data_IF_051080418977
#
_entry.id   IF_051080418977
#
_cell.length_a   1.000
_cell.length_b   1.000
_cell.length_c   1.000
_cell.angle_alpha   90.00
_cell.angle_beta   90.00
_cell.angle_gamma   90.00
#
_symmetry.space_group_name_H-M   'P 1'
#
loop_
_entity.id
_entity.type
_entity.pdbx_description
1 polymer ?
#
# COMPACT_ATOMS: atom_id res chain seq x y z
N UNK A 1 -3.76 -20.91 28.33
CA UNK A 1 -2.42 -21.05 29.52
C UNK A 1 -1.54 -21.18 28.32
N UNK A 2 -0.46 -20.27 28.49
CA UNK A 2 1.12 -19.99 27.65
C UNK A 2 1.89 -20.92 28.01
N UNK A 3 2.51 -22.27 27.34
CA UNK A 3 3.45 -23.18 27.72
C UNK A 3 4.99 -22.06 26.63
N UNK A 4 5.67 -22.43 27.06
CA UNK A 4 7.49 -21.47 26.53
C UNK A 4 8.48 -22.41 26.65
N UNK A 5 8.96 -22.88 25.61
CA UNK A 5 10.39 -23.50 25.26
C UNK A 5 11.36 -22.77 24.77
N UNK A 6 12.05 -22.56 25.15
CA UNK A 6 13.71 -21.49 24.59
C UNK A 6 14.95 -22.31 24.22
N UNK A 7 15.51 -22.28 23.45
CA UNK A 7 17.10 -22.46 23.23
C UNK A 7 17.47 -22.01 22.64
N UNK A 8 18.49 -21.71 22.71
CA UNK A 8 19.76 -20.41 22.30
C UNK A 8 21.41 -20.85 21.89
N UNK A 9 22.25 -20.34 21.25
CA UNK A 9 23.15 -20.82 20.79
C UNK A 9 24.42 -19.24 20.49
N UNK A 10 25.67 -19.52 20.79
CA UNK A 10 25.95 -18.33 20.64
C UNK A 10 27.96 -18.81 20.26
N UNK A 11 27.93 -18.33 19.05
CA UNK A 11 28.87 -18.74 18.00
C UNK A 11 29.68 -17.04 17.56
N UNK A 12 31.15 -16.95 17.35
CA UNK A 12 31.74 -16.00 16.81
C UNK A 12 31.20 -14.44 16.84
N UNK A 13 30.64 -14.24 18.10
CA UNK A 13 29.69 -12.99 18.07
C UNK A 13 28.23 -12.92 17.94
N UNK A 14 27.90 -14.07 17.06
CA UNK A 14 26.33 -13.61 16.72
C UNK A 14 25.75 -14.89 18.01
N UNK A 15 24.77 -14.33 18.51
CA UNK A 15 23.39 -15.33 19.04
C UNK A 15 22.33 -15.41 18.21
N UNK A 16 22.08 -17.24 18.50
CA UNK A 16 20.88 -17.77 17.64
C UNK A 16 19.91 -17.91 18.70
N UNK A 17 18.45 -17.42 18.43
CA UNK A 17 17.55 -17.81 19.88
C UNK A 17 16.48 -18.32 19.31
N UNK A 18 15.59 -19.25 19.29
CA UNK A 18 14.95 -19.87 19.19
C UNK A 18 13.51 -20.04 20.38
N UNK A 19 12.47 -19.58 20.20
CA UNK A 19 11.50 -19.61 21.41
C UNK A 19 10.28 -19.91 20.78
N UNK A 20 9.39 -20.94 21.77
CA UNK A 20 8.10 -21.38 21.31
C UNK A 20 7.35 -21.37 21.93
N UNK A 21 5.92 -20.64 21.66
CA UNK A 21 5.10 -20.46 22.55
C UNK A 21 3.46 -21.35 22.26
N UNK A 22 2.56 -21.99 22.86
CA UNK A 22 1.39 -22.05 22.23
C UNK A 22 0.02 -21.60 23.17
N UNK A 23 -0.48 -20.95 22.27
CA UNK A 23 -2.02 -19.94 22.95
C UNK A 23 -3.13 -21.06 22.82
N UNK A 24 -3.68 -21.60 23.77
CA UNK A 24 -4.67 -22.31 23.31
C UNK A 24 -6.40 -21.74 23.53
N UNK A 25 -5.96 -20.35 23.65
CA UNK A 25 -7.33 -19.17 23.64
C UNK A 25 -7.02 -18.49 22.59
N UNK A 26 -6.54 -18.57 21.64
CA UNK A 26 -6.78 -18.87 20.44
C UNK A 26 -6.54 -19.48 18.97
N UNK A 27 -6.33 -20.65 19.39
CA UNK A 27 -5.84 -21.83 18.66
C UNK A 27 -4.49 -21.44 18.46
N UNK A 28 -3.92 -21.05 18.67
CA UNK A 28 -2.44 -20.58 17.85
C UNK A 28 -1.06 -21.01 18.43
N UNK A 29 -0.23 -21.29 17.65
CA UNK A 29 1.27 -21.68 18.07
C UNK A 29 2.04 -20.90 17.10
N UNK A 30 2.94 -20.71 17.92
CA UNK A 30 4.17 -19.64 17.76
C UNK A 30 5.75 -20.10 17.65
N UNK A 31 6.54 -19.56 16.48
CA UNK A 31 7.97 -19.68 16.98
C UNK A 31 8.15 -18.51 16.82
N UNK A 32 9.07 -17.64 16.92
CA UNK A 32 9.79 -16.90 17.69
C UNK A 32 11.19 -17.27 17.06
N UNK A 33 11.97 -16.77 15.81
CA UNK A 33 13.47 -16.71 15.67
C UNK A 33 13.87 -15.44 15.93
N UNK A 34 15.48 -15.31 16.33
CA UNK A 34 15.90 -14.24 16.04
C UNK A 34 17.22 -14.48 16.35
N UNK A 35 18.33 -13.68 15.23
CA UNK A 35 19.22 -13.64 15.08
C UNK A 35 20.19 -12.42 14.87
N UNK A 36 21.13 -12.46 16.20
CA UNK A 36 21.51 -10.93 16.59
C UNK A 36 23.28 -11.22 16.41
N UNK A 37 24.10 -10.27 16.01
CA UNK A 37 25.29 -10.15 15.88
C UNK A 37 26.09 -8.91 15.08
N UNK A 38 27.44 -8.41 14.69
CA UNK A 38 28.19 -7.47 14.96
C UNK A 38 27.11 -7.31 13.19
N UNK A 39 27.58 -5.95 12.60
CA UNK A 39 27.00 -4.96 11.42
C UNK A 39 27.80 -5.76 9.91
N UNK A 40 28.71 -6.26 10.04
CA UNK A 40 29.10 -7.00 8.99
C UNK A 40 28.69 -9.14 9.02
N UNK A 41 28.52 -9.05 9.48
CA UNK A 41 27.18 -10.29 9.69
C UNK A 41 26.31 -10.20 8.82
N UNK A 42 25.70 -11.32 7.99
CA UNK A 42 24.70 -11.42 6.92
C UNK A 42 23.64 -12.32 7.63
N UNK A 43 22.62 -12.38 7.59
CA UNK A 43 21.72 -13.55 8.27
C UNK A 43 20.54 -13.57 7.21
N UNK A 44 20.35 -14.99 7.03
CA UNK A 44 19.56 -15.43 6.07
C UNK A 44 18.57 -16.55 6.10
N UNK A 45 17.40 -16.68 6.37
CA UNK A 45 16.40 -17.90 6.46
C UNK A 45 15.50 -17.76 5.15
N UNK A 46 15.56 -19.25 4.88
CA UNK A 46 14.73 -19.57 3.60
C UNK A 46 14.00 -20.45 3.94
N UNK A 47 12.42 -20.15 3.49
CA UNK A 47 11.20 -21.19 3.48
C UNK A 47 10.67 -21.81 2.18
N UNK A 48 10.94 -23.15 1.97
CA UNK A 48 9.95 -23.66 0.85
C UNK A 48 8.54 -23.28 0.67
N UNK A 49 8.00 -22.42 -0.14
CA UNK A 49 7.06 -22.44 -0.66
C UNK A 49 5.84 -23.93 -0.65
N UNK A 50 6.23 -24.52 -1.29
CA UNK A 50 5.79 -25.90 -1.13
C UNK A 50 4.96 -25.97 -1.95
N UNK A 51 3.42 -26.57 -1.87
CA UNK A 51 2.52 -26.44 -2.34
C UNK A 51 1.32 -25.04 -2.18
N UNK A 52 1.99 -24.29 -1.29
CA UNK A 52 1.07 -23.16 -0.55
C UNK A 52 1.24 -22.46 -1.57
N UNK A 53 -0.33 -21.53 -1.70
CA UNK A 53 -0.69 -20.45 -2.31
C UNK A 53 0.19 -19.29 -0.85
N UNK A 54 1.05 -18.20 -1.38
CA UNK A 54 1.23 -17.13 -0.45
C UNK A 54 1.10 -15.62 -0.61
N UNK A 55 1.07 -14.78 0.07
CA UNK A 55 0.63 -13.34 0.06
C UNK A 55 0.89 -12.54 0.66
N UNK A 56 1.05 -11.59 0.71
CA UNK A 56 1.85 -10.55 1.37
C UNK A 56 3.12 -9.84 0.73
N UNK A 57 4.38 -9.09 1.57
CA UNK A 57 5.29 -8.58 1.40
C UNK A 57 5.11 -7.83 0.26
N UNK A 58 6.14 -6.85 -0.74
CA UNK A 58 6.17 -5.59 -1.01
C UNK A 58 5.28 -5.58 -2.11
N UNK A 59 4.34 -4.54 -2.28
CA UNK A 59 3.65 -3.98 -3.23
C UNK A 59 4.98 -3.68 -4.41
N UNK A 60 4.32 -4.46 -5.84
CA UNK A 60 5.49 -4.22 -7.34
C UNK A 60 4.64 -3.32 -8.33
N UNK A 61 5.75 -3.10 -9.19
CA UNK A 61 5.11 -3.31 -10.21
C UNK A 61 4.12 -4.04 -11.26
N UNK A 62 5.06 -5.22 -11.44
CA UNK A 62 3.77 -6.76 -11.48
C UNK A 62 3.47 -7.22 -10.37
N UNK A 63 2.59 -6.94 -10.08
CA UNK A 63 1.95 -7.23 -8.69
C UNK A 63 1.21 -8.76 -8.79
N UNK A 64 2.34 -9.78 -9.20
CA UNK A 64 1.58 -11.36 -8.56
C UNK A 64 0.84 -11.64 -7.46
N UNK A 65 -0.50 -12.36 -7.84
CA UNK A 65 -1.22 -13.13 -7.03
C UNK A 65 -1.73 -14.43 -6.89
N UNK A 66 -1.43 -15.40 -6.14
CA UNK A 66 -0.54 -15.51 -4.98
C UNK A 66 0.66 -15.10 -5.29
N UNK A 67 1.43 -14.92 -4.77
CA UNK A 67 3.34 -14.33 -4.79
C UNK A 67 3.92 -15.12 -5.14
N UNK A 68 4.00 -16.47 -4.91
CA UNK A 68 5.25 -17.30 -5.15
C UNK A 68 5.22 -18.08 -6.91
N UNK A 69 4.18 -17.02 -7.76
CA UNK A 69 4.30 -16.90 -9.22
C UNK A 69 5.62 -15.51 -9.47
N UNK A 70 5.59 -15.16 -8.59
CA UNK A 70 6.33 -13.44 -8.75
C UNK A 70 7.93 -13.88 -8.60
N UNK A 71 8.88 -12.99 -9.01
CA UNK A 71 10.23 -12.46 -8.74
C UNK A 71 10.94 -11.85 -7.71
N UNK A 72 11.47 -11.32 -6.36
CA UNK A 72 12.02 -10.72 -5.97
C UNK A 72 13.73 -11.29 -5.73
N UNK A 73 14.70 -10.20 -6.22
CA UNK A 73 15.93 -10.34 -6.10
C UNK A 73 16.67 -9.12 -5.11
N UNK A 74 17.19 -9.95 -4.19
CA UNK A 74 17.77 -9.08 -3.14
C UNK A 74 16.58 -7.56 -2.54
N UNK A 75 15.67 -7.79 -2.44
CA UNK A 75 14.83 -6.56 -2.47
C UNK A 75 14.47 -5.82 -1.69
N UNK A 76 14.57 -4.74 -1.30
CA UNK A 76 14.95 -4.20 0.17
C UNK A 76 13.25 -3.75 0.88
N UNK A 77 13.16 -4.26 1.84
CA UNK A 77 11.95 -3.58 1.97
C UNK A 77 11.44 -2.21 2.74
N UNK A 78 11.67 -1.56 2.54
CA UNK A 78 11.10 -0.28 2.59
C UNK A 78 10.22 0.67 0.98
N UNK A 79 9.51 1.68 1.90
CA UNK A 79 8.89 2.14 0.59
C UNK A 79 9.97 2.85 -0.54
N UNK A 80 9.46 2.84 -1.50
CA UNK A 80 10.55 3.59 -2.71
C UNK A 80 10.01 3.73 -3.93
N UNK A 81 10.53 3.91 -5.01
CA UNK A 81 9.90 4.64 -5.96
C UNK A 81 10.38 3.51 -7.07
N UNK A 82 11.14 2.92 -7.41
CA UNK A 82 11.82 1.72 -7.92
C UNK A 82 10.82 0.47 -7.76
N UNK A 83 10.24 -0.32 -8.73
CA UNK A 83 9.10 -1.03 -8.64
C UNK A 83 7.81 -0.51 -7.84
N UNK A 84 7.60 0.60 -7.52
CA UNK A 84 6.14 1.37 -7.04
C UNK A 84 5.99 1.04 -5.97
N UNK A 85 6.93 0.38 -5.20
CA UNK A 85 6.43 -0.07 -4.00
C UNK A 85 6.27 0.99 -2.71
N UNK A 86 5.07 1.44 -3.11
CA UNK A 86 4.56 2.00 -1.69
C UNK A 86 4.70 1.90 -0.52
N UNK A 87 3.78 0.58 -1.05
CA UNK A 87 3.62 -0.38 0.61
C UNK A 87 4.39 -1.48 0.32
N UNK A 88 5.51 -1.99 1.84
CA UNK A 88 6.78 -2.41 2.24
C UNK A 88 6.30 -2.96 2.87
N UNK A 89 5.48 -3.72 3.59
CA UNK A 89 4.89 -4.68 4.81
C UNK A 89 5.41 -6.14 4.87
N UNK A 90 5.90 -6.21 6.26
CA UNK A 90 6.72 -7.57 6.44
C UNK A 90 6.14 -8.40 7.15
N UNK A 91 5.21 -8.73 6.11
CA UNK A 91 3.74 -9.61 6.62
C UNK A 91 3.35 -10.54 5.30
N UNK A 92 3.69 -11.99 5.02
CA UNK A 92 3.51 -12.87 4.26
C UNK A 92 2.83 -14.27 5.05
N UNK A 93 1.19 -14.26 4.48
CA UNK A 93 0.53 -15.22 4.84
C UNK A 93 0.43 -16.28 3.90
N UNK A 94 -0.11 -17.79 4.30
CA UNK A 94 0.13 -18.90 3.35
C UNK A 94 -1.82 -19.57 3.68
N UNK A 95 -1.46 -20.27 2.54
CA UNK A 95 -2.99 -20.82 2.61
C UNK A 95 -3.39 -21.97 3.41
N UNK A 96 -2.08 -22.18 4.28
CA UNK A 96 -2.59 -23.71 5.18
C UNK A 96 -2.55 -22.70 6.62
N UNK A 97 -2.84 -21.46 6.83
CA UNK A 97 -2.95 -21.13 8.20
C UNK A 97 -1.48 -20.51 8.55
N UNK A 98 -0.56 -20.65 7.72
CA UNK A 98 0.80 -20.03 8.60
C UNK A 98 1.37 -18.63 8.25
N UNK A 99 1.38 -17.86 8.81
CA UNK A 99 2.15 -16.75 8.73
C UNK A 99 3.46 -16.27 8.85
N UNK A 100 4.52 -14.96 8.56
CA UNK A 100 5.50 -14.90 8.79
C UNK A 100 5.37 -13.31 9.63
N UNK A 101 5.56 -13.00 10.17
CA UNK A 101 5.76 -11.54 10.27
C UNK A 101 7.73 -10.53 10.94
N UNK A 102 8.09 -10.06 10.08
CA UNK A 102 9.41 -9.76 10.63
C UNK A 102 9.57 -8.31 11.18
N UNK A 103 10.46 -8.82 12.56
CA UNK A 103 10.35 -7.69 13.08
C UNK A 103 10.95 -6.10 12.61
N UNK A 104 10.15 -4.61 12.61
CA UNK A 104 10.87 -3.86 12.05
C UNK A 104 12.14 -3.27 12.30
N UNK A 105 12.75 -3.49 13.19
CA UNK A 105 14.35 -3.39 13.33
C UNK A 105 15.52 -3.56 12.59
N UNK A 106 14.75 -5.29 11.35
CA UNK A 106 15.61 -6.06 10.45
C UNK A 106 16.37 -5.01 9.57
N UNK A 107 17.30 -4.80 9.22
CA UNK A 107 17.65 -4.41 7.11
C UNK A 107 17.33 -5.42 6.54
N UNK A 108 16.55 -5.35 6.40
CA UNK A 108 15.50 -6.52 5.73
C UNK A 108 15.78 -6.26 3.93
N UNK A 109 16.07 -7.44 3.08
CA UNK A 109 15.64 -7.64 1.90
C UNK A 109 15.37 -9.13 1.75
N UNK A 110 14.63 -9.53 0.57
CA UNK A 110 13.63 -10.35 0.51
C UNK A 110 14.05 -11.39 -0.70
N UNK A 111 14.12 -12.29 -1.01
CA UNK A 111 14.60 -13.12 -2.41
C UNK A 111 13.33 -14.02 -2.42
N UNK A 112 12.88 -14.11 -3.91
CA UNK A 112 12.27 -15.17 -4.21
C UNK A 112 12.97 -15.94 -5.42
N UNK A 113 13.06 -17.27 -5.21
CA UNK A 113 13.21 -18.21 -6.20
C UNK A 113 14.61 -17.59 -7.37
N UNK A 114 15.84 -17.05 -6.30
CA UNK A 114 17.06 -16.60 -7.03
C UNK A 114 18.14 -17.58 -5.96
N UNK A 115 17.95 -17.35 -4.69
CA UNK A 115 18.92 -18.20 -3.78
C UNK A 115 18.92 -19.56 -3.89
N UNK A 116 17.48 -19.86 -3.64
CA UNK A 116 16.81 -21.11 -3.59
C UNK A 116 15.53 -20.92 -4.74
N UNK A 117 15.18 -22.09 -5.31
CA UNK A 117 14.07 -22.41 -6.05
C UNK A 117 12.51 -23.06 -5.36
N UNK A 118 11.70 -22.36 -5.55
CA UNK A 118 10.59 -22.60 -4.94
C UNK A 118 10.65 -21.88 -3.50
N UNK A 119 11.08 -21.24 -2.94
CA UNK A 119 11.08 -20.73 -1.65
C UNK A 119 11.55 -18.79 -1.71
N UNK A 120 11.13 -18.76 -0.45
CA UNK A 120 11.19 -16.94 -0.05
C UNK A 120 12.59 -17.39 0.50
N UNK A 121 13.63 -15.87 0.85
CA UNK A 121 14.28 -15.79 1.67
C UNK A 121 14.65 -14.04 2.21
N UNK A 122 14.40 -14.47 3.76
CA UNK A 122 14.64 -13.39 4.74
C UNK A 122 16.48 -13.06 4.73
N UNK A 123 16.71 -12.01 4.03
CA UNK A 123 17.84 -11.70 4.44
C UNK A 123 18.17 -10.60 5.42
N UNK A 124 19.00 -10.11 6.58
CA UNK A 124 18.71 -9.11 7.28
C UNK A 124 20.46 -8.80 6.68
N UNK A 125 20.49 -7.38 6.32
CA UNK A 125 22.11 -7.50 6.00
C UNK A 125 22.38 -5.57 6.51
N UNK A 126 23.69 -5.10 7.00
CA UNK A 126 23.79 -3.62 7.12
C UNK A 126 24.02 -3.24 5.63
N UNK A 127 23.55 -3.02 5.07
CA UNK A 127 23.68 -2.42 3.03
C UNK A 127 22.42 -1.54 2.93
N UNK A 128 22.91 -0.62 1.67
CA UNK A 128 22.27 0.82 1.71
C UNK A 128 20.89 -0.46 0.62
N UNK A 129 19.60 0.07 1.01
CA UNK A 129 19.34 0.90 1.73
C UNK A 129 19.26 1.62 3.11
N UNK A 130 19.50 0.56 3.93
CA UNK A 130 19.75 0.99 5.24
C UNK A 130 21.05 1.66 5.96
N UNK A 131 21.16 2.25 6.72
CA UNK A 131 21.75 3.09 7.44
C UNK A 131 22.98 2.03 7.43
N UNK A 132 24.55 2.89 7.56
CA UNK A 132 25.85 2.27 7.34
C UNK A 132 26.23 2.71 8.82
N UNK A 133 25.39 3.18 9.64
CA UNK A 133 25.86 4.00 11.07
C UNK A 133 25.46 2.95 11.61
N UNK A 134 24.85 1.60 11.31
CA UNK A 134 24.37 0.94 12.39
C UNK A 134 25.54 -0.16 12.79
N UNK A 135 25.37 -0.42 14.15
CA UNK A 135 26.68 -0.92 15.18
C UNK A 135 26.24 -2.28 15.05
N UNK A 136 25.16 -2.80 14.54
CA UNK A 136 24.66 -4.50 14.68
C UNK A 136 23.75 -4.88 13.84
N UNK A 137 23.45 -5.89 13.46
CA UNK A 137 22.52 -6.76 12.38
C UNK A 137 21.70 -7.40 13.11
N UNK A 138 20.23 -7.71 12.87
CA UNK A 138 19.76 -8.43 13.41
C UNK A 138 18.57 -9.18 12.36
N UNK A 139 18.65 -10.64 12.04
CA UNK A 139 17.09 -11.08 11.06
C UNK A 139 16.32 -11.61 12.65
N UNK A 140 14.93 -10.67 12.92
CA UNK A 140 14.10 -11.54 14.10
C UNK A 140 12.66 -11.37 13.46
N UNK A 141 12.12 -12.53 13.40
CA UNK A 141 10.92 -13.56 13.48
C UNK A 141 9.69 -13.96 13.81
N UNK A 142 8.51 -13.40 13.67
CA UNK A 142 7.54 -14.74 14.39
C UNK A 142 6.88 -15.62 13.31
N UNK A 143 6.88 -16.77 13.30
CA UNK A 143 5.47 -17.43 12.80
C UNK A 143 4.80 -17.89 13.44
N UNK A 144 3.69 -17.80 12.67
CA UNK A 144 2.44 -18.77 13.62
C UNK A 144 1.74 -19.46 12.71
N UNK A 145 0.90 -20.24 13.45
CA UNK A 145 0.06 -21.46 12.73
C UNK A 145 -1.00 -21.77 13.49
N UNK A 146 -2.52 -21.29 12.52
CA UNK A 146 -3.78 -21.82 13.02
C UNK A 146 -4.13 -22.59 11.86
N UNK A 147 -5.45 -23.00 12.14
CA UNK A 147 -6.27 -23.87 10.90
C UNK A 147 -6.06 -23.75 9.67
N UNK A 148 -6.56 -22.15 9.39
CA UNK A 148 -6.66 -21.70 7.84
C UNK A 148 -6.16 -20.11 7.90
N UNK A 149 -6.19 -19.92 6.82
CA UNK A 149 -5.60 -18.56 5.89
C UNK A 149 -6.50 -17.34 7.01
N UNK A 150 -7.83 -17.76 6.94
CA UNK A 150 -8.49 -16.49 7.65
C UNK A 150 -8.67 -16.45 9.09
N UNK A 151 -8.51 -17.14 9.94
CA UNK A 151 -8.01 -17.44 11.03
C UNK A 151 -6.71 -16.78 11.50
N UNK A 152 -5.88 -16.86 10.75
CA UNK A 152 -4.42 -16.33 10.61
C UNK A 152 -4.60 -14.73 10.44
N UNK A 153 -4.70 -14.60 9.55
CA UNK A 153 -4.73 -13.12 8.61
C UNK A 153 -5.62 -12.54 9.94
N UNK A 154 -6.79 -12.89 10.78
CA UNK A 154 -7.87 -12.04 12.11
C UNK A 154 -6.50 -12.08 12.79
N UNK A 155 -5.85 -12.87 12.95
CA UNK A 155 -4.95 -12.71 14.40
C UNK A 155 -3.75 -11.88 13.97
N UNK A 156 -3.22 -12.02 12.98
CA UNK A 156 -2.29 -10.60 12.49
C UNK A 156 -2.53 -9.15 12.29
N UNK A 157 -4.09 -9.54 12.51
CA UNK A 157 -4.62 -8.03 12.37
C UNK A 157 -4.74 -7.68 13.49
N UNK A 158 -5.34 -8.04 14.72
CA UNK A 158 -5.21 -7.97 16.22
C UNK A 158 -3.88 -8.21 16.80
N UNK A 159 -2.91 -8.41 16.28
CA UNK A 159 -1.37 -8.57 16.94
C UNK A 159 -0.24 -7.82 16.22
N UNK A 160 -0.44 -7.47 14.75
CA UNK A 160 0.82 -6.85 14.21
C UNK A 160 0.27 -5.52 13.46
N UNK A 161 -0.60 -6.23 12.44
CA UNK A 161 -1.43 -5.14 11.52
C UNK A 161 -2.19 -3.67 12.11
N UNK A 162 -2.80 -3.75 12.97
CA UNK A 162 -3.76 -3.12 13.77
C UNK A 162 -5.05 -2.89 12.58
N UNK A 163 -6.22 -2.05 13.41
CA UNK A 163 -7.14 -1.80 12.73
C UNK A 163 -7.09 -0.51 12.48
N UNK A 164 -8.33 0.12 11.32
CA UNK A 164 -8.30 1.33 10.69
C UNK A 164 -9.20 1.98 12.22
N UNK A 165 -8.93 3.18 12.47
CA UNK A 165 -9.29 4.04 13.90
C UNK A 165 -10.81 4.78 13.37
N UNK A 166 -11.19 4.22 12.43
CA UNK A 166 -12.35 5.01 11.94
C UNK A 166 -12.43 5.12 10.47
N UNK A 167 -13.79 5.31 9.87
CA UNK A 167 -14.15 5.12 8.42
C UNK A 167 -14.16 6.76 7.56
N UNK A 168 -13.55 6.50 6.27
CA UNK A 168 -13.74 8.00 5.56
C UNK A 168 -14.89 9.04 5.66
N UNK A 169 -15.51 10.20 5.33
CA UNK A 169 -16.69 10.59 5.27
C UNK A 169 -16.91 10.41 4.38
N UNK A 170 -18.67 10.10 4.85
CA UNK A 170 -19.53 9.23 3.80
C UNK A 170 -19.73 9.98 2.45
N UNK A 171 -19.74 11.55 2.19
CA UNK A 171 -19.55 11.73 0.76
C UNK A 171 -18.43 11.49 0.18
N UNK A 172 -17.56 11.07 0.75
CA UNK A 172 -16.16 11.06 -0.13
C UNK A 172 -16.36 9.33 -0.85
N UNK A 173 -16.83 8.35 -0.24
CA UNK A 173 -17.38 7.40 -0.78
C UNK A 173 -18.37 7.70 -1.52
N UNK A 174 -19.62 8.25 -1.24
CA UNK A 174 -20.65 8.45 -1.85
C UNK A 174 -20.62 8.86 -3.81
N UNK A 175 -20.13 10.04 -3.64
CA UNK A 175 -19.52 10.80 -4.82
C UNK A 175 -17.83 11.28 -5.28
N UNK A 176 -18.03 11.37 -6.69
CA UNK A 176 -16.16 11.19 -7.22
C UNK A 176 -15.55 12.16 -6.52
N UNK A 177 -14.55 12.09 -7.16
CA UNK A 177 -13.21 13.16 -6.38
C UNK A 177 -12.71 13.54 -7.82
N UNK A 178 -12.45 14.92 -7.72
CA UNK A 178 -12.46 15.39 -9.42
C UNK A 178 -10.88 15.96 -8.39
N UNK A 179 -9.89 15.19 -9.88
CA UNK A 179 -8.36 15.47 -9.53
C UNK A 179 -8.14 16.53 -10.84
N UNK A 180 -7.12 17.46 -10.72
CA UNK A 180 -6.77 18.16 -11.84
C UNK A 180 -5.65 17.74 -12.89
N UNK A 181 -4.98 16.94 -12.00
CA UNK A 181 -4.10 15.95 -12.72
C UNK A 181 -3.95 15.40 -14.54
N UNK A 182 -5.27 14.92 -14.48
CA UNK A 182 -6.23 14.10 -15.63
C UNK A 182 -5.88 15.00 -16.95
N UNK A 183 -6.11 16.55 -16.47
CA UNK A 183 -6.14 17.37 -17.14
C UNK A 183 -5.13 18.49 -17.54
N UNK A 184 -4.59 19.09 -16.55
CA UNK A 184 -3.53 20.23 -16.56
C UNK A 184 -2.16 19.43 -16.25
N UNK A 185 -2.17 18.38 -15.17
CA UNK A 185 -0.47 17.96 -15.01
C UNK A 185 -0.04 18.74 -13.75
N UNK A 186 0.82 19.47 -14.30
CA UNK A 186 1.77 21.09 -13.25
C UNK A 186 0.68 22.45 -14.07
N UNK A 187 0.07 22.11 -14.73
CA UNK A 187 0.04 23.83 -15.99
C UNK A 187 -1.37 24.16 -15.23
N UNK A 188 -1.48 23.90 -14.19
CA UNK A 188 -2.95 24.85 -13.02
C UNK A 188 -2.27 26.39 -12.96
N UNK A 189 -3.29 27.05 -12.88
CA UNK A 189 -3.70 28.44 -12.71
C UNK A 189 -5.30 29.02 -12.06
N UNK A 190 -5.08 30.16 -11.12
CA UNK A 190 -6.16 30.34 -10.73
C UNK A 190 -7.68 30.04 -11.41
N UNK A 191 -7.55 30.58 -13.27
CA UNK A 191 -8.70 30.96 -13.72
C UNK A 191 -9.04 29.45 -14.34
N UNK A 192 -7.96 28.52 -14.58
CA UNK A 192 -8.24 26.95 -15.22
C UNK A 192 -9.20 25.90 -14.19
N UNK A 193 -8.35 26.24 -13.05
CA UNK A 193 -9.01 25.74 -11.91
C UNK A 193 -10.96 25.97 -11.33
N UNK A 194 -10.68 27.67 -11.81
CA UNK A 194 -12.02 28.15 -11.34
C UNK A 194 -13.26 27.63 -12.61
N UNK A 195 -12.24 27.84 -13.47
CA UNK A 195 -13.55 27.17 -14.98
C UNK A 195 -13.47 25.60 -15.01
N UNK A 196 -12.40 24.57 -14.42
CA UNK A 196 -12.81 23.32 -14.31
C UNK A 196 -13.79 22.79 -13.08
N UNK A 197 -13.66 23.77 -12.35
CA UNK A 197 -15.14 23.55 -10.80
C UNK A 197 -16.41 24.01 -11.80
N UNK A 198 -16.52 25.06 -12.19
CA UNK A 198 -17.52 25.22 -13.23
C UNK A 198 -17.99 24.09 -13.77
N UNK A 199 -17.61 23.61 -15.27
CA UNK A 199 -17.83 22.80 -15.90
C UNK A 199 -18.06 21.96 -15.60
N UNK A 200 -17.94 21.26 -13.65
CA UNK A 200 -18.22 19.97 -13.35
C UNK A 200 -19.59 20.14 -12.76
N UNK A 201 -19.91 21.29 -12.59
CA UNK A 201 -21.22 21.89 -11.76
C UNK A 201 -22.15 21.73 -12.57
N UNK A 202 -22.01 22.14 -13.88
CA UNK A 202 -22.41 22.53 -14.57
C UNK A 202 -23.20 21.10 -15.75
N UNK A 203 -21.81 20.48 -15.37
CA UNK A 203 -22.05 18.70 -16.07
C UNK A 203 -23.37 17.74 -15.35
N UNK A 204 -24.04 18.63 -14.42
CA UNK A 204 -24.97 18.65 -13.54
C UNK A 204 -24.24 16.74 -12.90
N UNK A 205 -23.11 16.73 -12.46
CA UNK A 205 -22.78 15.55 -11.51
C UNK A 205 -22.49 15.91 -9.74
N UNK A 206 -23.28 14.92 -9.12
CA UNK A 206 -22.72 14.79 -7.84
C UNK A 206 -21.43 15.23 -7.46
N UNK A 207 -21.04 15.66 -6.52
CA UNK A 207 -19.36 15.73 -5.97
C UNK A 207 -19.08 15.85 -4.82
N UNK A 208 -17.88 15.08 -4.27
CA UNK A 208 -17.75 14.94 -2.81
C UNK A 208 -16.17 16.02 -2.75
N UNK A 209 -14.86 15.79 -3.90
CA UNK A 209 -13.60 16.69 -3.80
C UNK A 209 -13.34 17.16 -4.78
N UNK A 210 -12.87 17.90 -4.80
CA UNK A 210 -11.88 18.45 -5.59
C UNK A 210 -10.46 18.98 -5.75
N UNK A 211 -10.05 18.37 -5.91
CA UNK A 211 -8.13 18.31 -5.76
C UNK A 211 -7.40 18.61 -6.85
N UNK A 212 -6.31 19.65 -6.10
CA UNK A 212 -5.73 20.31 -7.07
C UNK A 212 -4.18 19.86 -6.62
N UNK A 213 -3.94 19.08 -7.84
CA UNK A 213 -2.57 18.51 -8.62
C UNK A 213 -2.29 19.52 -9.71
N UNK A 214 -1.04 19.70 -9.50
CA UNK A 214 0.69 19.37 -8.96
C UNK A 214 0.74 20.91 -9.28
N UNK A 215 2.31 20.84 -8.29
CA UNK A 215 3.16 21.94 -8.25
C UNK A 215 2.06 23.14 -8.22
N UNK A 216 1.38 23.31 -7.44
CA UNK A 216 0.96 24.69 -7.07
C UNK A 216 1.66 25.44 -5.84
N UNK A 217 3.10 24.72 -5.97
CA UNK A 217 3.89 25.66 -4.82
C UNK A 217 4.92 25.89 -5.33
N UNK A 218 5.82 26.66 -5.07
CA UNK A 218 7.14 27.60 -5.93
C UNK A 218 7.87 26.34 -5.88
N UNK A 219 8.35 25.35 -5.35
CA UNK A 219 8.96 24.04 -5.94
C UNK A 219 8.74 22.84 -5.28
N UNK A 220 8.99 21.53 -5.68
CA UNK A 220 8.30 20.53 -4.86
C UNK A 220 8.83 20.56 -3.49
N UNK A 221 7.84 20.58 -2.12
CA UNK A 221 8.74 20.62 -1.25
C UNK A 221 8.56 21.48 -0.13
N UNK A 222 8.33 22.56 -0.98
CA UNK A 222 8.62 23.52 -0.17
C UNK A 222 7.09 23.93 0.78
N UNK A 223 6.23 23.41 0.35
CA UNK A 223 5.01 23.79 1.03
C UNK A 223 4.41 25.09 1.25
N UNK A 224 4.82 25.58 -0.02
CA UNK A 224 4.44 27.48 -0.12
C UNK A 224 3.74 27.54 -1.59
N UNK A 225 2.67 28.37 -1.29
CA UNK A 225 1.56 28.49 -2.39
C UNK A 225 2.54 28.90 -3.61
N UNK A 226 2.75 29.04 -4.83
CA UNK A 226 3.32 30.07 -5.85
C UNK A 226 2.01 30.94 -6.52
N UNK A 227 2.01 32.48 -5.67
CA UNK A 227 1.39 33.47 -6.06
C UNK A 227 1.21 33.79 -7.36
N UNK A 228 2.10 33.43 -8.28
CA UNK A 228 2.41 33.59 -9.70
C UNK A 228 0.92 32.65 -10.25
N UNK A 229 1.15 31.67 -9.93
CA UNK A 229 -0.42 30.76 -10.60
C UNK A 229 -1.68 31.01 -9.26
N UNK A 230 -1.40 30.68 -8.43
CA UNK A 230 -3.15 30.91 -7.69
C UNK A 230 -2.45 32.23 -6.71
N UNK A 231 -3.08 33.47 -6.97
CA UNK A 231 -2.69 34.84 -6.40
C UNK A 231 -3.27 35.12 -5.45
N UNK A 232 -4.63 34.85 -5.34
CA UNK A 232 -5.66 34.19 -4.20
C UNK A 232 -6.57 33.00 -4.09
N UNK A 233 -5.43 32.03 -3.71
CA UNK A 233 -5.85 30.33 -3.71
C UNK A 233 -7.09 30.87 -2.05
N UNK A 234 -7.08 31.24 -1.82
CA UNK A 234 -8.26 31.46 -0.44
C UNK A 234 -8.78 31.64 -0.53
N UNK A 235 -9.30 32.70 -1.69
CA UNK A 235 -10.43 33.17 -2.28
C UNK A 235 -11.34 31.92 -3.38
N UNK A 236 -10.11 31.68 -3.93
CA UNK A 236 -10.91 30.72 -4.80
C UNK A 236 -10.99 29.14 -4.25
N UNK A 237 -10.65 28.92 -3.10
CA UNK A 237 -10.83 27.93 -2.63
C UNK A 237 -12.35 28.15 -1.57
N UNK A 238 -12.47 28.84 -1.23
CA UNK A 238 -13.59 29.67 -0.66
C UNK A 238 -14.70 29.18 -1.80
N UNK A 239 -14.39 30.19 -2.51
CA UNK A 239 -15.61 29.70 -4.24
C UNK A 239 -15.86 28.50 -4.56
N UNK A 240 -15.05 27.66 -4.71
CA UNK A 240 -14.85 26.13 -5.23
C UNK A 240 -15.77 25.44 -4.15
N UNK A 241 -15.43 25.86 -2.55
CA UNK A 241 -16.78 25.27 -1.87
C UNK A 241 -18.12 26.11 -1.74
N UNK A 242 -18.35 27.16 -2.53
CA UNK A 242 -19.48 27.44 -2.39
C UNK A 242 -20.02 27.32 -3.38
N UNK A 243 -19.68 26.11 -4.83
CA UNK A 243 -20.01 25.28 -5.61
C UNK A 243 -20.67 24.15 -5.41
N UNK A 244 -20.36 23.93 -3.68
CA UNK A 244 -20.33 22.49 -2.67
C UNK A 244 -19.48 21.69 -2.75
N UNK A 245 -18.26 21.60 -3.41
CA UNK A 245 -16.93 20.84 -3.12
C UNK A 245 -16.54 21.03 -2.02
N UNK A 246 -15.79 19.73 -1.79
CA UNK A 246 -14.24 19.97 -0.32
C UNK A 246 -13.63 20.18 -0.96
N UNK A 247 -12.63 21.06 -0.85
CA UNK A 247 -11.09 21.03 -1.55
C UNK A 247 -9.76 20.41 -0.60
N UNK A 248 -9.36 19.68 -1.70
CA UNK A 248 -7.98 18.94 -1.29
C UNK A 248 -6.91 19.65 -2.37
N UNK A 249 -5.55 19.67 -1.55
CA UNK A 249 -4.40 19.98 -2.17
C UNK A 249 -3.66 18.68 -2.34
N UNK A 250 -2.65 18.87 -3.49
CA UNK A 250 -1.90 17.34 -3.42
C UNK A 250 -0.44 17.93 -2.63
N UNK A 251 0.14 16.61 -1.67
CA UNK A 251 1.18 17.00 -0.95
C UNK A 251 2.25 15.32 -1.20
N UNK A 252 3.22 15.82 -0.74
CA UNK A 252 4.10 14.99 -0.85
C UNK A 252 5.13 15.11 0.09
N UNK A 253 5.87 13.73 0.38
CA UNK A 253 7.43 13.43 1.21
C UNK A 253 8.75 13.78 0.89
N UNK A 254 8.61 14.31 -0.06
CA UNK A 254 10.00 14.45 -0.79
C UNK A 254 10.21 15.88 -1.01
N UNK A 255 11.58 16.41 -1.01
CA UNK A 255 12.18 17.97 -1.61
C UNK A 255 12.81 17.66 -2.70
N UNK A 256 12.28 18.82 -3.50
CA UNK A 256 13.99 18.61 -4.54
C UNK A 256 15.06 19.37 -4.41
N UNK A 257 15.93 19.11 -5.00
CA UNK A 257 17.36 19.29 -4.41
C UNK A 257 17.93 20.67 -5.01
N UNK A 258 17.04 21.57 -5.82
CA UNK A 258 16.94 22.79 -6.44
C UNK A 258 15.99 23.99 -5.42
N UNK A 259 15.09 23.09 -4.58
CA UNK A 259 14.34 23.71 -3.65
C UNK A 259 14.55 24.43 -2.32
N UNK A 260 15.85 25.69 -2.18
CA UNK A 260 16.36 25.98 -1.39
C UNK A 260 15.12 27.01 -1.07
N UNK A 261 15.48 27.95 0.45
CA UNK A 261 16.06 26.90 1.33
C UNK A 261 15.34 25.94 1.70
N UNK A 262 14.24 24.59 1.42
CA UNK A 262 13.55 23.85 2.54
C UNK A 262 13.99 23.25 2.25
N UNK A 263 15.04 22.44 0.73
CA UNK A 263 16.02 21.54 0.45
C UNK A 263 17.42 21.51 1.63
N UNK A 264 17.92 22.79 1.50
CA UNK A 264 18.87 22.76 2.88
C UNK A 264 18.55 22.78 4.16
N UNK A 265 17.36 23.17 4.39
CA UNK A 265 17.18 22.97 6.20
C UNK A 265 16.49 21.74 6.52
N UNK A 266 16.29 21.16 5.32
CA UNK A 266 15.61 19.65 5.72
C UNK A 266 17.16 18.67 5.81
N UNK A 267 18.17 19.27 5.10
CA UNK A 267 19.28 18.75 4.75
C UNK A 267 20.34 18.34 6.48
N UNK A 268 20.12 19.65 6.43
CA UNK A 268 20.61 20.02 7.70
C UNK A 268 20.01 19.13 9.16
N UNK A 269 18.48 19.42 9.04
CA UNK A 269 17.79 18.69 10.31
C UNK A 269 17.87 17.02 10.25
N UNK A 270 18.18 16.37 8.93
CA UNK A 270 17.92 15.29 9.12
C UNK A 270 16.92 14.00 9.01
N UNK A 271 16.22 15.09 8.27
CA UNK A 271 14.71 14.63 8.41
C UNK A 271 14.48 13.47 7.44
N UNK A 272 15.89 12.60 6.61
CA UNK A 272 14.89 12.03 5.54
C UNK A 272 14.32 10.82 6.18
N UNK A 273 15.05 10.08 7.25
CA UNK A 273 14.31 8.67 8.14
C UNK A 273 13.20 8.92 9.22
N UNK A 274 12.01 9.94 8.44
CA UNK A 274 11.10 10.27 8.87
C UNK A 274 10.06 9.18 8.52
N UNK A 275 8.86 8.82 9.05
CA UNK A 275 7.65 7.85 8.27
C UNK A 275 6.81 8.11 7.44
N UNK A 276 6.29 8.21 6.39
CA UNK A 276 5.48 9.48 5.23
C UNK A 276 3.89 7.67 5.39
N UNK A 277 3.36 8.77 4.68
CA UNK A 277 1.83 8.31 4.70
C UNK A 277 1.73 7.69 3.26
N UNK A 278 1.25 6.82 2.61
CA UNK A 278 1.25 5.82 1.40
C UNK A 278 -0.04 5.81 0.87
N UNK A 279 -0.30 5.97 -0.61
CA UNK A 279 -1.69 5.36 -1.04
C UNK A 279 -0.81 4.32 -2.16
N UNK A 280 -1.63 3.89 -2.41
CA UNK A 280 -1.63 2.65 -4.27
C UNK A 280 -0.92 3.47 -5.19
N UNK A 281 0.16 2.87 -5.34
CA UNK A 281 0.62 3.40 -6.64
C UNK A 281 0.10 4.05 -7.85
N UNK A 282 1.01 4.80 -8.28
CA UNK A 282 0.46 5.42 -10.08
C UNK A 282 0.61 4.03 -11.04
N UNK A 283 -0.95 3.85 -11.69
CA UNK A 283 -0.88 2.36 -12.66
C UNK A 283 -0.66 3.35 -14.28
N UNK A 284 0.14 2.45 -14.74
CA UNK A 284 0.34 2.95 -16.64
C UNK A 284 -1.04 2.60 -17.25
N UNK A 285 -1.20 3.05 -18.35
CA UNK A 285 -2.02 3.11 -19.30
C UNK A 285 -1.95 2.28 -19.89
N UNK A 286 -1.84 0.61 -19.44
CA UNK A 286 -1.43 -0.46 -20.05
C UNK A 286 -2.32 -1.31 -19.67
N UNK A 287 -2.93 -2.53 -20.59
CA UNK A 287 -3.74 -3.63 -20.04
C UNK A 287 -2.85 -4.83 -19.35
N UNK A 288 -1.62 -5.09 -19.51
CA UNK A 288 -1.24 -6.28 -18.99
C UNK A 288 -0.73 -6.03 -17.54
N UNK A 289 0.33 -6.84 -17.03
CA UNK A 289 0.92 -6.82 -15.79
C UNK A 289 2.14 -5.88 -14.89
N UNK A 290 2.46 -5.43 -16.51
CA UNK A 290 3.60 -4.17 -16.53
C UNK A 290 3.19 -3.17 -15.93
N UNK A 291 2.36 -2.95 -14.59
CA UNK A 291 1.97 -1.51 -14.02
C UNK A 291 0.21 -1.48 -14.35
N UNK A 292 -0.04 -1.83 -15.10
CA UNK A 292 -1.00 -1.64 -15.97
C UNK A 292 -2.59 -2.15 -15.44
N UNK A 293 -3.84 -2.45 -16.05
CA UNK A 293 -5.29 -2.46 -15.60
C UNK A 293 -4.84 -4.36 -14.71
N UNK A 294 -4.48 -5.17 -15.20
CA UNK A 294 -4.57 -6.30 -14.70
C UNK A 294 -3.86 -6.45 -13.60
N UNK A 295 -2.92 -5.52 -13.21
CA UNK A 295 -2.38 -5.26 -11.71
C UNK A 295 -3.49 -4.70 -10.26
N UNK A 296 -4.42 -4.10 -11.03
CA UNK A 296 -5.15 -3.15 -10.04
C UNK A 296 -5.74 -4.01 -8.96
N UNK A 297 -6.46 -4.86 -9.34
CA UNK A 297 -7.02 -5.88 -8.22
C UNK A 297 -6.17 -6.90 -7.44
N UNK A 298 -4.81 -7.09 -7.89
CA UNK A 298 -4.05 -7.99 -7.20
C UNK A 298 -3.26 -7.37 -6.34
N UNK A 299 -2.65 -5.65 -6.65
CA UNK A 299 -2.26 -4.79 -5.45
C UNK A 299 -3.54 -4.65 -4.44
N UNK A 300 -4.66 -4.00 -5.14
CA UNK A 300 -6.13 -4.44 -4.09
C UNK A 300 -6.05 -5.16 -2.98
N UNK A 301 -6.34 -6.24 -3.70
CA UNK A 301 -6.09 -7.44 -2.42
C UNK A 301 -5.15 -7.31 -1.39
N UNK A 302 -3.92 -7.46 -2.09
CA UNK A 302 -2.48 -7.23 -1.42
C UNK A 302 -2.62 -6.09 -0.64
N UNK A 303 -2.96 -4.98 -0.06
CA UNK A 303 -2.90 -4.06 0.43
C UNK A 303 -4.17 -4.06 1.26
N UNK A 304 -5.11 -4.89 1.19
CA UNK A 304 -6.29 -5.31 1.91
C UNK A 304 -5.69 -5.95 2.81
N UNK A 305 -5.04 -7.23 2.52
CA UNK A 305 -4.72 -8.25 3.64
C UNK A 305 -3.57 -7.50 4.32
N UNK A 306 -2.73 -6.49 4.12
CA UNK A 306 -1.72 -5.75 4.89
C UNK A 306 -2.39 -4.93 5.49
N UNK A 307 -3.49 -4.73 6.12
CA UNK A 307 -4.32 -3.87 7.04
C UNK A 307 -4.46 -2.72 6.56
N UNK A 308 -4.34 -2.14 5.10
CA UNK A 308 -4.43 -0.93 4.00
C UNK A 308 -5.95 -1.27 3.47
N UNK A 309 -6.69 -1.21 4.53
CA UNK A 309 -8.06 -1.68 4.03
C UNK A 309 -9.16 -0.42 2.92
N UNK A 310 -8.25 0.56 3.52
CA UNK A 310 -9.07 1.70 2.83
C UNK A 310 -7.85 2.22 1.65
N UNK A 311 -8.47 1.87 -0.10
CA UNK A 311 -7.46 1.69 -0.90
C UNK A 311 -8.23 2.95 -1.82
N UNK A 312 -7.49 3.82 -2.25
CA UNK A 312 -7.92 4.42 -3.93
C UNK A 312 -7.18 4.21 -5.00
N UNK A 313 -8.17 3.27 -5.84
CA UNK A 313 -7.17 2.41 -6.58
C UNK A 313 -7.06 3.39 -8.01
N UNK A 314 -5.91 4.48 -8.10
CA UNK A 314 -5.53 5.20 -8.69
C UNK A 314 -6.68 5.79 -10.17
N UNK A 315 -5.82 6.45 -10.95
CA UNK A 315 -6.90 6.92 -11.96
C UNK A 315 -7.38 6.31 -12.83
N UNK A 316 -8.49 6.30 -13.67
CA UNK A 316 -9.44 5.69 -14.33
C UNK A 316 -8.87 5.91 -15.44
N UNK A 317 -8.02 4.55 -16.10
CA UNK A 317 -7.43 4.18 -17.36
C UNK A 317 -5.69 4.69 -17.48
N UNK A 318 -5.05 4.72 -15.92
CA UNK A 318 -4.06 5.04 -15.93
C UNK A 318 -3.31 6.47 -15.79
N UNK A 319 -2.26 6.62 -15.69
CA UNK A 319 -1.81 8.03 -15.78
C UNK A 319 -1.68 9.03 -16.42
N UNK A 320 -1.57 8.09 -17.80
CA UNK A 320 -1.54 8.60 -19.45
C UNK A 320 0.14 8.77 -19.91
N UNK A 321 1.32 8.91 -18.98
CA UNK A 321 2.08 8.95 -19.14
C UNK A 321 2.80 9.00 -20.24
N UNK A 322 3.06 7.89 -21.24
CA UNK A 322 3.67 7.10 -22.08
C UNK A 322 2.67 7.72 -23.57
N UNK A 323 1.12 7.26 -23.20
CA UNK A 323 0.38 7.27 -24.21
C UNK A 323 -1.29 7.40 -23.55
N UNK A 324 -2.23 8.41 -23.96
CA UNK A 324 -3.43 7.76 -23.82
C UNK A 324 -4.15 6.42 -23.67
N UNK A 325 -5.01 6.75 -22.96
CA UNK A 325 -5.65 5.09 -22.41
C UNK A 325 -6.70 5.29 -24.68
N UNK A 326 -6.64 4.09 -24.68
CA UNK A 326 -8.12 3.42 -25.88
C UNK A 326 -9.09 3.46 -25.34
N UNK A 327 -10.24 3.75 -25.92
CA UNK A 327 -11.77 4.16 -25.41
C UNK A 327 -11.82 2.74 -24.95
N UNK A 328 -11.20 1.87 -25.32
CA UNK A 328 -12.04 0.44 -24.42
C UNK A 328 -11.18 0.13 -23.44
N UNK A 329 -9.80 0.36 -23.47
CA UNK A 329 -8.47 0.37 -21.73
C UNK A 329 -9.48 1.29 -20.88
N UNK A 330 -9.93 2.65 -21.37
CA UNK A 330 -10.92 3.44 -20.24
C UNK A 330 -11.77 2.88 -20.27
N UNK A 331 -12.52 2.31 -21.13
CA UNK A 331 -14.06 1.83 -20.16
C UNK A 331 -13.78 0.04 -19.47
N UNK A 332 -12.90 -0.61 -19.69
CA UNK A 332 -12.62 -1.31 -18.67
C UNK A 332 -11.81 -1.02 -17.08
N UNK A 333 -11.55 -0.24 -17.26
CA UNK A 333 -10.59 0.16 -15.71
C UNK A 333 -11.65 0.90 -15.27
N UNK A 334 -12.28 2.03 -16.03
CA UNK A 334 -13.64 2.36 -15.82
C UNK A 334 -15.25 1.32 -15.22
N UNK A 335 -14.64 0.00 -15.51
CA UNK A 335 -15.86 -1.18 -15.30
C UNK A 335 -15.22 -1.58 -13.44
N UNK A 336 -13.59 -1.65 -13.62
CA UNK A 336 -13.69 -2.10 -12.10
C UNK A 336 -13.63 -0.55 -11.46
N UNK A 337 -14.18 0.65 -12.07
CA UNK A 337 -13.94 1.62 -11.66
C UNK A 337 -15.05 2.69 -11.87
N UNK A 338 -16.44 2.28 -12.42
CA UNK A 338 -17.77 3.21 -12.68
C UNK A 338 -17.19 4.17 -13.88
N UNK A 339 -18.01 4.23 -14.48
CA UNK A 339 -18.17 4.85 -16.03
C UNK A 339 -18.32 3.74 -17.13
N UNK A 340 -18.84 4.53 -18.61
CA UNK A 340 -19.19 5.15 -19.49
C UNK A 340 -20.88 5.49 -19.79
N UNK A 341 -21.73 4.40 -19.13
CA UNK A 341 -22.18 3.69 -17.95
C UNK A 341 -22.12 4.64 -16.63
N UNK A 342 -22.10 6.11 -17.26
CA UNK A 342 -21.23 7.07 -16.59
C UNK A 342 -22.29 7.49 -15.12
N UNK A 343 -22.59 8.33 -15.25
CA UNK A 343 -23.70 9.08 -14.06
C UNK A 343 -24.44 7.64 -13.66
N UNK A 344 -24.66 6.22 -14.68
CA UNK A 344 -25.46 5.06 -13.98
C UNK A 344 -24.71 4.15 -12.43
N UNK A 345 -23.06 4.45 -13.45
CA UNK A 345 -22.52 3.63 -12.12
C UNK A 345 -21.63 4.59 -10.63
N UNK A 346 -21.98 5.85 -11.32
CA UNK A 346 -21.51 6.69 -9.81
C UNK A 346 -22.67 6.67 -9.47
N UNK A 347 -23.89 6.42 -9.81
CA UNK A 347 -24.72 6.18 -9.01
C UNK A 347 -25.57 4.92 -8.36
N UNK A 348 -24.83 4.20 -9.13
CA UNK A 348 -24.75 2.52 -8.61
C UNK A 348 -23.53 2.60 -7.22
N UNK A 349 -22.20 3.28 -7.28
CA UNK A 349 -21.63 3.61 -6.17
C UNK A 349 -22.33 4.32 -4.92
N UNK A 350 -22.93 5.31 -5.15
CA UNK A 350 -23.95 6.07 -4.49
C UNK A 350 -24.80 5.12 -4.09
N UNK A 351 -25.63 4.76 -4.62
CA UNK A 351 -26.68 3.37 -3.88
C UNK A 351 -26.35 2.33 -3.13
N UNK A 352 -25.10 1.87 -3.23
CA UNK A 352 -24.39 0.53 -2.85
C UNK A 352 -23.81 1.17 -1.64
N UNK A 353 -23.03 2.78 -1.17
CA UNK A 353 -22.78 3.63 -0.33
C UNK A 353 -22.93 3.00 0.76
N UNK A 354 -24.01 2.60 1.40
CA UNK A 354 -24.28 1.84 2.55
C UNK A 354 -23.84 0.17 2.71
N UNK A 355 -23.82 -0.43 1.84
CA UNK A 355 -23.18 -1.64 1.84
C UNK A 355 -21.59 -1.04 1.63
N UNK A 356 -20.90 -0.22 0.74
CA UNK A 356 -19.50 -0.36 1.02
C UNK A 356 -19.21 0.59 2.66
N UNK A 357 -19.75 1.25 3.02
CA UNK A 357 -19.70 2.05 4.44
C UNK A 357 -19.71 0.74 5.43
N UNK A 358 -20.62 -0.49 5.52
CA UNK A 358 -20.95 -1.14 6.50
C UNK A 358 -19.84 -2.21 6.24
N UNK A 359 -19.27 -2.38 5.20
CA UNK A 359 -17.42 -3.00 4.84
C UNK A 359 -16.64 -2.26 5.22
N UNK A 360 -16.85 -1.15 5.45
CA UNK A 360 -15.64 -0.16 6.00
C UNK A 360 -15.67 -0.11 7.31
N UNK A 361 -16.89 -0.87 8.22
CA UNK A 361 -17.34 -0.33 9.11
C UNK A 361 -16.69 -2.24 10.34
N UNK A 362 -16.72 -3.01 9.29
CA UNK A 362 -16.60 -4.20 9.77
C UNK A 362 -14.80 -4.30 9.77
N UNK A 363 -14.49 -3.54 8.56
CA UNK A 363 -13.03 -3.42 8.81
C UNK A 363 -12.39 -2.67 10.26
N UNK A 364 -13.41 -1.57 10.68
CA UNK A 364 -13.13 -0.88 12.18
C UNK A 364 -13.19 -1.42 13.38
N UNK A 365 -14.47 -2.39 13.27
CA UNK A 365 -14.65 -3.48 14.30
C UNK A 365 -14.00 -4.33 14.46
N UNK A 366 -13.64 -5.50 12.85
CA UNK A 366 -13.42 -6.32 13.39
C UNK A 366 -12.11 -6.93 12.44
N UNK A 367 -11.62 -6.25 12.14
CA UNK A 367 -10.23 -6.13 11.15
C UNK A 367 -10.39 -6.79 9.85
N UNK A 368 -11.77 -7.03 9.22
CA UNK A 368 -12.23 -7.82 7.85
C UNK A 368 -11.62 -6.84 6.60
N UNK A 369 -11.43 -7.27 5.99
CA UNK A 369 -11.04 -6.28 4.43
C UNK A 369 -12.06 -6.41 3.96
N UNK A 370 -11.81 -4.91 3.05
CA UNK A 370 -12.82 -3.97 2.79
C UNK A 370 -13.34 -4.91 1.45
N UNK A 371 -12.09 -5.11 0.67
CA UNK A 371 -12.28 -5.98 -0.31
C UNK A 371 -11.54 -7.12 -0.16
N UNK A 372 -12.50 -8.00 0.19
CA UNK A 372 -11.62 -9.52 0.73
C UNK A 372 -11.10 -10.19 -0.57
N UNK A 373 -10.18 -10.92 -0.47
CA UNK A 373 -9.93 -12.31 -1.75
C UNK A 373 -11.38 -13.31 -1.50
N UNK A 374 -11.59 -13.91 -2.53
CA UNK A 374 -12.63 -14.98 -2.34
C UNK A 374 -12.47 -16.32 -1.35
N UNK A 375 -11.09 -16.48 -1.01
CA UNK A 375 -10.66 -17.51 -0.11
C UNK A 375 -11.26 -16.77 1.40
N UNK A 376 -11.42 -15.48 1.46
CA UNK A 376 -12.06 -15.39 2.88
C UNK A 376 -13.52 -15.47 3.10
N UNK A 377 -14.15 -15.90 1.91
CA UNK A 377 -15.70 -16.70 1.80
C UNK A 377 -15.35 -18.02 2.41
N UNK A 378 -14.36 -18.73 1.49
CA UNK A 378 -14.33 -20.49 1.88
C UNK A 378 -12.74 -20.29 1.64
N UNK A 379 -11.95 -20.72 3.20
CA UNK A 379 -10.66 -20.69 3.16
C UNK A 379 -10.19 -22.06 2.82
N UNK A 380 -10.58 -22.89 2.64
CA UNK A 380 -10.52 -24.26 2.33
C UNK A 380 -10.58 -24.52 1.05
N UNK A 381 -10.91 -24.45 0.36
CA UNK A 381 -11.37 -24.03 -1.60
C UNK A 381 -10.68 -23.93 -2.09
N UNK A 382 -9.60 -24.68 -2.64
CA UNK A 382 -8.58 -24.63 -3.28
C UNK A 382 -8.24 -24.09 -4.78
N UNK A 383 -9.32 -23.26 -5.17
CA UNK A 383 -9.50 -22.43 -6.39
C UNK A 383 -9.48 -21.45 -5.83
N UNK A 384 -10.78 -21.23 -5.14
CA UNK A 384 -10.56 -19.43 -4.30
C UNK A 384 -9.43 -18.98 -3.71
N UNK A 385 -8.38 -19.78 -3.50
CA UNK A 385 -7.29 -19.33 -2.76
C UNK A 385 -6.13 -19.35 -3.77
N UNK A 386 -6.85 -19.91 -5.26
CA UNK A 386 -5.54 -19.13 -6.26
C UNK A 386 -6.21 -17.97 -7.36
N UNK A 387 -7.59 -17.34 -7.29
CA UNK A 387 -8.50 -16.49 -7.67
C UNK A 387 -7.38 -15.36 -7.63
N UNK A 388 -7.25 -14.59 -8.75
CA UNK A 388 -6.70 -12.91 -8.27
C UNK A 388 -7.40 -12.09 -9.24
N UNK A 389 -8.48 -12.41 -9.79
CA UNK A 389 -8.69 -11.47 -11.20
C UNK A 389 -11.01 -11.36 -10.62
#
# INVERSE_FOLDING_TARGET
>A
MRTVASSSLLLDEVNFEVNTALDVEIGGFKVTVSWDGPSDRVFEDCFDFSSKQWYGGPEQKEQYWPIQKGKLAHYSMISKEDDNAAVSERYWLNSAGQYIYIQPESPLFVDHHNVLDNHICFIAEVAAPYSSKRTHNSLKYDIWFFDNAKVAQQHAVDTYLGKPSGIPDYRMIQYPVWSTWARYSREIDQDSLWAFANEIKDSGFPNAQFEIDDLWEICYGSLTVDVRKLPDLKKLVQDIKGLGFRVAIWVHPFINKDCDPWYSEALEKGTQDLPVFIRMVDKDTLWDFNNGLATLVTTLLQMNLQGYTLVLPDMIGGNGYNAKPSKELFVRWLQANAVEICRTYTQLHADYADEIVAAMRASVERGTPVNPPVWWLDPEDQDALAVWD
#
